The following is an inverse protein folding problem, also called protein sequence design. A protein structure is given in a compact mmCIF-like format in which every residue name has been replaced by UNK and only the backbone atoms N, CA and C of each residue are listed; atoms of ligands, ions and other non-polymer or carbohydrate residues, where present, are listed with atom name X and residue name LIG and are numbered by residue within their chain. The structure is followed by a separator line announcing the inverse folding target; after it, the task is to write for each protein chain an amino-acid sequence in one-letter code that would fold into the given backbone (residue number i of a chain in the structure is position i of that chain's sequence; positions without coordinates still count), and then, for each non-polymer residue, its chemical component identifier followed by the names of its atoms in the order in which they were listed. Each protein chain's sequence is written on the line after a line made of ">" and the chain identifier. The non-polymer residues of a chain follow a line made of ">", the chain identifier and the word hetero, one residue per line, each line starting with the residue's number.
data_IF_175122563104
#
_entry.id   IF_175122563104
#
_cell.length_a   1.000
_cell.length_b   1.000
_cell.length_c   1.000
_cell.angle_alpha   90.00
_cell.angle_beta   90.00
_cell.angle_gamma   90.00
#
_symmetry.space_group_name_H-M   'P 1'
#
loop_
_entity.id
_entity.type
_entity.pdbx_description
1 polymer ?
#
# COMPACT_ATOMS: atom_id res chain seq x y z
N UNK A 1 71.12 -55.95 14.73
CA UNK A 1 70.43 -55.54 15.71
C UNK A 1 70.02 -53.98 15.07
N UNK A 2 68.87 -54.47 14.63
CA UNK A 2 68.06 -53.74 13.48
C UNK A 2 66.70 -52.60 14.35
N UNK A 3 66.39 -51.79 14.28
CA UNK A 3 65.37 -50.93 15.08
C UNK A 3 64.87 -49.79 13.93
N UNK A 4 63.49 -49.61 13.49
CA UNK A 4 63.24 -48.91 12.72
C UNK A 4 62.83 -47.84 12.89
N UNK A 5 62.61 -46.74 12.20
CA UNK A 5 62.23 -45.41 12.44
C UNK A 5 61.23 -45.47 11.65
N UNK A 6 59.77 -44.91 11.74
CA UNK A 6 58.41 -45.12 11.78
C UNK A 6 58.51 -43.10 11.21
N UNK A 7 58.34 -43.39 10.03
CA UNK A 7 57.81 -41.44 9.88
C UNK A 7 56.43 -42.31 9.20
N UNK A 8 55.51 -41.41 10.20
CA UNK A 8 53.83 -41.27 10.14
C UNK A 8 54.00 -39.92 9.13
N UNK A 9 53.20 -39.69 7.75
CA UNK A 9 53.04 -38.78 7.12
C UNK A 9 51.48 -38.18 7.15
N UNK A 10 51.14 -37.16 7.51
CA UNK A 10 50.18 -36.59 7.66
C UNK A 10 50.07 -35.69 6.73
N UNK A 11 48.63 -36.49 5.59
CA UNK A 11 48.35 -35.22 4.93
C UNK A 11 47.30 -34.03 5.00
N UNK A 12 48.44 -33.26 4.58
CA UNK A 12 47.45 -31.52 4.17
C UNK A 12 46.16 -31.97 3.42
N UNK A 13 45.30 -32.07 3.72
CA UNK A 13 43.93 -31.66 3.12
C UNK A 13 43.59 -30.39 2.58
N UNK A 14 44.10 -29.78 1.66
CA UNK A 14 43.89 -28.42 1.46
C UNK A 14 42.41 -28.58 0.83
N UNK A 15 41.64 -27.72 1.01
CA UNK A 15 40.72 -27.52 1.35
C UNK A 15 40.13 -26.16 -0.09
N UNK A 16 40.00 -27.10 -1.16
CA UNK A 16 39.48 -26.18 -2.26
C UNK A 16 38.35 -25.25 -1.91
N UNK A 17 37.97 -24.14 -1.46
CA UNK A 17 37.02 -23.45 -1.45
C UNK A 17 36.13 -23.40 -2.76
N UNK A 18 35.03 -24.18 -3.63
CA UNK A 18 34.42 -24.04 -4.90
C UNK A 18 33.78 -23.10 -4.10
N UNK A 19 34.45 -21.58 -5.05
CA UNK A 19 33.34 -20.41 -5.23
C UNK A 19 32.73 -20.63 -6.26
N UNK A 20 31.45 -21.38 -6.11
CA UNK A 20 30.22 -21.47 -7.03
C UNK A 20 30.08 -19.53 -7.63
N UNK A 21 30.20 -19.16 -8.44
CA UNK A 21 29.68 -17.63 -8.89
C UNK A 21 27.93 -17.84 -8.91
N UNK A 22 27.69 -17.12 -8.18
CA UNK A 22 26.21 -16.25 -8.11
C UNK A 22 25.93 -16.27 -9.82
N UNK A 23 25.34 -16.59 -10.40
CA UNK A 23 24.95 -16.23 -12.10
C UNK A 23 24.34 -15.14 -11.68
N UNK A 24 24.91 -13.88 -12.45
CA UNK A 24 24.54 -12.76 -12.73
C UNK A 24 22.72 -12.83 -13.04
N UNK A 25 21.59 -12.71 -12.48
CA UNK A 25 20.47 -12.48 -13.13
C UNK A 25 20.33 -11.68 -14.53
N UNK A 26 20.02 -12.26 -15.59
CA UNK A 26 19.98 -11.57 -16.66
C UNK A 26 18.72 -10.69 -16.74
N UNK A 27 19.25 -9.16 -16.69
CA UNK A 27 18.23 -8.04 -16.60
C UNK A 27 17.13 -8.30 -17.51
N UNK A 28 15.85 -7.93 -16.58
CA UNK A 28 14.71 -8.02 -17.01
C UNK A 28 13.57 -6.85 -17.00
N UNK A 29 12.78 -6.99 -18.12
CA UNK A 29 11.71 -5.44 -17.89
C UNK A 29 10.01 -6.21 -17.67
N UNK A 30 9.14 -5.52 -17.47
CA UNK A 30 7.95 -5.96 -16.94
C UNK A 30 7.49 -6.32 -19.06
N UNK A 31 6.74 -7.08 -19.25
CA UNK A 31 6.03 -7.67 -20.52
C UNK A 31 5.00 -8.36 -20.22
N UNK A 32 4.09 -8.38 -21.50
CA UNK A 32 2.45 -8.87 -21.59
C UNK A 32 3.09 -10.17 -21.82
N UNK A 33 2.65 -11.07 -21.29
CA UNK A 33 2.42 -12.74 -22.09
C UNK A 33 1.18 -13.20 -21.92
N UNK A 34 0.59 -13.49 -23.20
CA UNK A 34 -0.21 -14.40 -23.88
C UNK A 34 -0.43 -15.96 -22.76
N UNK A 35 0.92 -16.10 -22.44
CA UNK A 35 0.94 -17.52 -21.39
C UNK A 35 0.65 -16.98 -20.19
N UNK A 36 1.26 -16.56 -19.64
CA UNK A 36 1.15 -15.75 -18.22
C UNK A 36 -0.39 -15.37 -17.91
N UNK A 37 -1.18 -14.67 -18.70
CA UNK A 37 -2.16 -13.65 -18.87
C UNK A 37 -3.67 -14.61 -18.33
N UNK A 38 -4.03 -15.73 -18.86
CA UNK A 38 -5.23 -16.39 -18.15
C UNK A 38 -4.67 -17.10 -16.83
N UNK A 39 -3.54 -17.62 -16.69
CA UNK A 39 -2.79 -18.29 -15.21
C UNK A 39 -3.15 -17.02 -14.65
N UNK A 40 -2.62 -15.50 -14.42
CA UNK A 40 -2.71 -14.29 -13.39
C UNK A 40 -4.24 -14.35 -13.42
N UNK A 41 -4.98 -14.22 -14.32
CA UNK A 41 -6.67 -14.30 -14.69
C UNK A 41 -7.29 -14.94 -13.62
N UNK A 42 -6.55 -16.34 -13.38
CA UNK A 42 -7.23 -17.36 -12.77
C UNK A 42 -6.59 -16.70 -11.12
N UNK A 43 -5.77 -16.60 -10.85
CA UNK A 43 -4.85 -16.46 -9.39
C UNK A 43 -5.60 -15.06 -9.06
N UNK A 44 -5.76 -13.79 -9.86
CA UNK A 44 -6.30 -13.23 -8.89
C UNK A 44 -7.77 -13.11 -9.27
N UNK A 45 -8.28 -13.72 -10.18
CA UNK A 45 -10.12 -13.94 -9.92
C UNK A 45 -10.79 -12.26 -9.17
N UNK A 46 -10.00 -11.65 -9.33
CA UNK A 46 -10.72 -10.05 -9.05
C UNK A 46 -12.17 -9.49 -10.09
N UNK A 47 -12.45 -8.33 -9.65
CA UNK A 47 -13.66 -7.63 -10.75
C UNK A 47 -12.40 -6.77 -11.64
N UNK A 48 -13.12 -6.45 -12.87
CA UNK A 48 -12.19 -5.30 -13.64
C UNK A 48 -12.05 -3.58 -12.33
N UNK A 49 -12.74 -3.38 -11.43
CA UNK A 49 -12.84 -2.30 -11.02
C UNK A 49 -11.65 -2.65 -9.45
N UNK A 50 -11.11 -3.77 -9.57
CA UNK A 50 -10.32 -3.54 -8.62
C UNK A 50 -8.43 -3.53 -9.14
N UNK A 51 -8.88 -3.68 -10.25
CA UNK A 51 -7.97 -3.14 -11.65
C UNK A 51 -7.47 -1.86 -12.20
N UNK A 52 -5.75 -1.37 -12.72
CA UNK A 52 -5.55 -0.21 -12.00
C UNK A 52 -5.29 -0.05 -14.28
N UNK A 53 -5.65 1.56 -14.12
CA UNK A 53 -5.47 1.93 -15.84
C UNK A 53 -3.87 1.96 -15.38
N UNK A 54 -3.07 1.67 -17.15
CA UNK A 54 -1.79 1.60 -16.81
C UNK A 54 -1.35 3.27 -16.58
N UNK A 55 -1.94 4.20 -16.67
CA UNK A 55 -1.30 6.09 -16.12
C UNK A 55 -1.60 5.77 -15.10
N UNK A 56 -1.61 4.82 -13.88
CA UNK A 56 -1.33 5.01 -12.71
C UNK A 56 0.05 4.64 -12.19
N UNK A 57 0.85 4.09 -13.20
CA UNK A 57 1.85 3.26 -13.72
C UNK A 57 3.19 4.51 -13.01
N UNK A 58 4.08 3.62 -11.81
CA UNK A 58 5.33 4.61 -11.88
C UNK A 58 6.56 4.36 -13.31
N UNK A 59 7.01 5.28 -13.61
CA UNK A 59 8.02 4.63 -14.19
C UNK A 59 9.59 4.61 -14.34
N UNK A 60 9.38 3.40 -14.30
CA UNK A 60 10.65 2.41 -13.75
C UNK A 60 11.91 2.28 -14.69
N UNK A 61 12.85 2.30 -14.85
CA UNK A 61 14.55 2.45 -15.74
C UNK A 61 14.74 1.16 -15.22
N UNK A 62 14.35 0.07 -16.40
CA UNK A 62 15.23 -1.29 -16.65
C UNK A 62 16.27 -1.04 -17.14
N UNK A 63 17.33 -2.22 -17.31
CA UNK A 63 17.07 -3.27 -16.75
C UNK A 63 16.99 -3.77 -15.49
N UNK A 64 16.08 -4.58 -14.88
CA UNK A 64 16.33 -4.72 -13.88
C UNK A 64 16.94 -6.42 -12.83
N UNK A 65 18.04 -6.70 -11.86
CA UNK A 65 18.61 -7.58 -11.99
C UNK A 65 17.74 -8.49 -10.77
N UNK A 66 17.05 -9.40 -10.90
CA UNK A 66 15.87 -9.97 -10.81
C UNK A 66 15.75 -11.53 -11.59
N UNK A 67 15.39 -12.73 -10.59
CA UNK A 67 14.95 -13.87 -11.05
C UNK A 67 13.63 -13.96 -10.83
N UNK A 68 13.30 -13.30 -10.38
CA UNK A 68 11.49 -13.01 -9.96
C UNK A 68 10.87 -12.97 -11.63
N UNK A 69 9.72 -12.92 -11.74
CA UNK A 69 9.04 -12.87 -13.14
C UNK A 69 8.14 -11.62 -12.80
N UNK A 70 7.93 -10.43 -14.16
CA UNK A 70 7.97 -9.44 -14.13
C UNK A 70 7.11 -9.42 -15.45
N UNK A 71 5.64 -9.27 -15.33
CA UNK A 71 4.53 -9.41 -16.07
C UNK A 71 3.98 -8.03 -15.77
N UNK A 72 3.46 -7.87 -16.95
CA UNK A 72 2.21 -6.82 -16.76
C UNK A 72 1.09 -7.75 -17.78
N UNK A 73 0.08 -7.67 -16.56
CA UNK A 73 -1.42 -8.25 -16.41
C UNK A 73 -2.14 -7.54 -17.18
N UNK A 74 -2.91 -7.83 -18.02
CA UNK A 74 -4.24 -7.22 -18.55
C UNK A 74 -5.68 -7.55 -17.87
N UNK A 75 -6.55 -7.33 -17.29
CA UNK A 75 -7.71 -8.00 -16.86
C UNK A 75 -8.66 -8.57 -18.03
N UNK A 76 -9.14 -9.32 -18.04
CA UNK A 76 -10.47 -10.13 -19.14
C UNK A 76 -11.81 -9.15 -19.96
N UNK A 77 -12.00 -8.70 -18.69
CA UNK A 77 -12.89 -7.37 -19.52
C UNK A 77 -11.93 -6.39 -20.05
N UNK A 78 -11.19 -6.36 -19.37
CA UNK A 78 -10.20 -4.95 -20.02
C UNK A 78 -10.30 -4.83 -21.70
N UNK A 79 -9.53 -6.63 -21.67
CA UNK A 79 -9.16 -6.86 -23.09
C UNK A 79 -10.39 -7.09 -24.12
N UNK A 80 -11.34 -7.53 -23.53
CA UNK A 80 -12.67 -7.39 -24.26
C UNK A 80 -13.24 -5.92 -24.52
N UNK A 81 -12.92 -4.75 -23.31
CA UNK A 81 -13.67 -3.83 -23.94
C UNK A 81 -12.62 -2.44 -24.68
N UNK A 82 -11.03 -3.54 -24.59
CA UNK A 82 -9.98 -2.62 -25.07
C UNK A 82 -9.78 -1.26 -24.76
N UNK A 83 -9.53 -1.85 -23.26
CA UNK A 83 -8.87 -0.29 -21.91
C UNK A 83 -8.28 -0.85 -21.16
N UNK A 84 -6.88 -0.60 -20.88
CA UNK A 84 -5.83 -0.70 -20.43
C UNK A 84 -5.65 -1.46 -18.75
N UNK A 85 -6.89 -1.26 -18.03
CA UNK A 85 -6.96 -1.66 -16.86
C UNK A 85 -6.30 -3.56 -16.69
N UNK A 86 -5.46 -3.43 -15.56
CA UNK A 86 -4.71 -4.06 -15.18
C UNK A 86 -3.93 -4.38 -14.47
N UNK A 87 -3.12 -5.01 -13.97
CA UNK A 87 -1.90 -4.95 -12.93
C UNK A 87 -0.18 -4.77 -13.31
N UNK A 88 0.89 -4.24 -12.89
CA UNK A 88 1.97 -4.67 -13.43
C UNK A 88 2.83 -5.40 -12.00
N UNK A 89 2.80 -6.93 -12.63
CA UNK A 89 2.86 -7.57 -11.22
C UNK A 89 4.78 -8.52 -11.27
N UNK A 90 4.95 -8.29 -9.97
CA UNK A 90 6.05 -9.53 -9.89
C UNK A 90 5.52 -10.49 -9.45
N UNK A 91 5.91 -11.77 -9.76
CA UNK A 91 5.69 -12.90 -9.36
C UNK A 91 6.70 -13.46 -8.64
N UNK A 92 6.85 -13.42 -7.52
CA UNK A 92 8.04 -13.66 -6.73
C UNK A 92 7.97 -14.84 -5.70
N UNK A 93 8.87 -15.66 -5.17
CA UNK A 93 8.62 -17.06 -4.20
C UNK A 93 8.98 -16.19 -2.87
N UNK A 94 8.46 -17.16 -1.89
CA UNK A 94 8.48 -16.51 -0.51
C UNK A 94 10.09 -16.64 -0.16
N UNK A 95 10.79 -18.00 -0.60
CA UNK A 95 11.87 -17.82 0.26
C UNK A 95 12.97 -16.96 -0.61
N UNK A 96 13.70 -16.12 0.69
CA UNK A 96 14.64 -15.00 -0.20
C UNK A 96 13.91 -13.64 -0.61
N UNK A 97 12.65 -13.69 -0.26
CA UNK A 97 12.16 -12.24 -0.50
C UNK A 97 12.27 -11.02 -0.93
N UNK A 98 12.62 -11.14 0.52
CA UNK A 98 13.62 -9.49 1.12
C UNK A 98 14.69 -9.46 0.14
N UNK A 99 15.67 -10.28 0.02
CA UNK A 99 16.76 -9.73 -0.56
C UNK A 99 16.87 -9.86 -1.99
N UNK A 100 15.64 -10.24 -2.67
CA UNK A 100 15.65 -10.04 -4.41
C UNK A 100 14.68 -9.23 -4.60
N UNK A 101 13.67 -8.36 -3.98
CA UNK A 101 12.85 -7.55 -4.12
C UNK A 101 14.50 -5.56 -3.94
N UNK A 102 14.91 -5.94 -3.32
CA UNK A 102 15.85 -5.22 -2.63
C UNK A 102 16.86 -4.93 -3.59
N UNK A 103 17.83 -5.95 -4.19
CA UNK A 103 18.49 -6.88 -4.82
C UNK A 103 17.67 -5.82 -6.70
N UNK A 104 16.60 -6.33 -7.06
CA UNK A 104 15.87 -5.64 -8.03
C UNK A 104 15.91 -4.35 -8.43
N UNK A 105 16.00 -3.39 -7.21
CA UNK A 105 15.34 -1.47 -7.36
C UNK A 105 14.18 -1.20 -7.75
N UNK A 106 13.25 -2.29 -7.71
CA UNK A 106 12.07 -2.11 -8.00
C UNK A 106 11.51 -1.49 -6.87
N UNK A 107 11.16 -2.02 -5.56
CA UNK A 107 11.13 -1.93 -4.35
C UNK A 107 12.12 -0.81 -4.00
N UNK A 108 11.61 0.64 -2.82
CA UNK A 108 12.44 1.64 -2.79
C UNK A 108 12.05 2.04 -1.26
N UNK A 109 12.97 2.72 -0.70
CA UNK A 109 12.73 2.86 0.61
C UNK A 109 12.10 4.55 0.64
N UNK A 110 10.55 4.33 1.44
CA UNK A 110 9.10 5.20 1.20
C UNK A 110 8.36 4.20 0.95
N UNK A 111 8.10 3.56 -0.22
CA UNK A 111 7.30 2.71 -0.68
C UNK A 111 6.33 2.10 -0.09
N UNK A 112 5.05 2.66 -0.07
CA UNK A 112 4.17 1.89 0.83
C UNK A 112 3.64 0.60 0.11
N UNK A 113 3.69 -0.08 1.18
CA UNK A 113 3.24 -2.03 0.67
C UNK A 113 1.20 -2.24 1.17
N UNK A 114 0.67 -1.59 0.75
CA UNK A 114 -0.77 -2.04 0.52
C UNK A 114 -1.21 -3.61 0.26
N UNK A 115 -1.57 -4.13 1.37
CA UNK A 115 -2.15 -5.72 1.30
C UNK A 115 -3.41 -5.85 0.87
N UNK A 116 -3.53 -6.20 -0.62
CA UNK A 116 -3.98 -6.57 -1.63
C UNK A 116 -4.94 -7.87 -1.04
N UNK A 117 -6.33 -7.98 -1.23
CA UNK A 117 -7.19 -8.90 -0.95
C UNK A 117 -8.60 -9.15 -2.18
N UNK A 118 -7.31 -10.00 -3.48
CA UNK A 118 -8.41 -10.11 -4.66
C UNK A 118 -9.81 -10.70 -4.54
N UNK A 119 -9.49 -11.82 -3.43
CA UNK A 119 -10.59 -12.42 -3.03
C UNK A 119 -12.06 -11.93 -2.30
N UNK A 120 -11.57 -10.35 -1.86
CA UNK A 120 -12.59 -9.63 -1.20
C UNK A 120 -13.63 -9.11 -2.37
N UNK A 121 -13.43 -9.22 -3.91
CA UNK A 121 -13.90 -9.13 -4.42
C UNK A 121 -15.46 -9.36 -5.14
N UNK A 122 -16.37 -8.38 -5.01
CA UNK A 122 -17.76 -9.03 -4.88
C UNK A 122 -18.21 -9.51 -3.49
N UNK A 123 -18.05 -9.45 -2.38
CA UNK A 123 -18.30 -9.62 -1.36
C UNK A 123 -19.40 -8.57 -1.06
N UNK A 124 -19.38 -7.23 -1.44
CA UNK A 124 -20.12 -6.11 -1.24
C UNK A 124 -19.53 -5.00 -1.00
N UNK A 125 -20.38 -3.75 -0.75
CA UNK A 125 -19.91 -2.40 -0.92
C UNK A 125 -18.73 -2.34 -0.43
N UNK A 126 -18.79 -2.42 0.69
CA UNK A 126 -17.52 -1.87 1.63
C UNK A 126 -16.00 -2.68 1.18
N UNK A 127 -15.88 -4.27 0.72
CA UNK A 127 -14.71 -4.27 0.69
C UNK A 127 -14.45 -3.96 -1.02
N UNK A 128 -15.55 -3.52 -1.77
CA UNK A 128 -15.66 -3.05 -3.29
C UNK A 128 -14.75 -1.99 -3.24
N UNK A 129 -15.56 -1.29 -2.24
CA UNK A 129 -15.03 0.33 -2.23
C UNK A 129 -13.52 0.75 -2.17
N UNK A 130 -13.14 -0.64 -0.89
CA UNK A 130 -12.04 -0.17 -0.64
C UNK A 130 -10.97 -1.04 -1.60
N UNK A 131 -11.47 -1.19 -2.93
CA UNK A 131 -10.71 -2.08 -4.16
C UNK A 131 -9.83 -3.31 -3.29
N UNK A 132 -10.63 -4.20 -2.34
CA UNK A 132 -9.64 -5.24 -1.85
C UNK A 132 -8.39 -4.78 -0.96
N UNK A 133 -8.48 -3.25 -0.52
CA UNK A 133 -6.97 -3.18 0.39
C UNK A 133 -7.61 -3.16 1.67
N UNK A 134 -6.97 -4.19 2.71
CA UNK A 134 -7.22 -4.15 3.78
C UNK A 134 -6.09 -3.86 5.14
N UNK A 135 -4.41 -3.42 4.39
CA UNK A 135 -3.81 -2.94 5.47
C UNK A 135 -2.30 -2.26 4.29
N UNK A 136 -1.81 -1.01 5.32
CA UNK A 136 -0.57 -0.51 4.71
C UNK A 136 0.42 -0.84 5.71
N UNK A 137 1.34 -0.84 4.89
CA UNK A 137 2.88 -0.03 5.35
C UNK A 137 3.70 0.65 5.01
N UNK A 138 4.90 0.77 5.80
CA UNK A 138 6.24 1.21 4.83
C UNK A 138 7.21 0.88 4.39
N UNK A 139 8.28 0.23 3.02
CA UNK A 139 8.99 -0.19 3.09
C UNK A 139 10.41 0.22 3.21
N UNK A 140 10.84 -0.31 3.82
CA UNK A 140 13.16 0.33 4.00
C UNK A 140 13.72 -0.12 3.16
N UNK A 141 14.70 -0.15 2.64
CA UNK A 141 15.96 -1.18 1.81
C UNK A 141 16.66 -0.81 3.16
N UNK A 142 17.19 -1.77 3.92
CA UNK A 142 18.49 -1.76 4.46
C UNK A 142 19.30 -3.20 4.59
N UNK A 143 20.46 -3.13 4.31
CA UNK A 143 21.51 -4.74 4.45
C UNK A 143 21.42 -5.29 3.37
N UNK A 144 20.62 -4.44 1.99
CA UNK A 144 20.85 -5.63 0.95
C UNK A 144 19.18 -6.35 0.89
N UNK A 145 18.13 -5.86 2.22
CA UNK A 145 17.18 -6.48 2.13
C UNK A 145 15.61 -5.61 2.03
N UNK A 146 14.59 -5.74 1.21
CA UNK A 146 13.42 -4.67 1.74
C UNK A 146 13.02 -5.07 3.16
N UNK A 147 12.80 -4.30 4.10
CA UNK A 147 12.23 -4.32 5.04
C UNK A 147 10.40 -3.42 5.21
N UNK A 148 9.45 -3.79 5.84
CA UNK A 148 8.38 -3.27 6.29
C UNK A 148 7.95 -2.80 7.85
N UNK A 149 7.80 -1.63 8.03
CA UNK A 149 7.53 -1.14 8.93
C UNK A 149 5.38 -0.50 9.07
N UNK A 150 5.16 -1.36 10.08
CA UNK A 150 3.65 -1.18 10.56
C UNK A 150 2.70 -0.71 11.97
N UNK A 151 1.74 -0.47 11.97
CA UNK A 151 1.02 -0.44 12.90
C UNK A 151 -0.32 -1.16 12.95
N UNK A 152 -0.43 -2.72 13.44
CA UNK A 152 0.05 -2.90 14.87
C UNK A 152 1.84 -3.25 14.81
N UNK A 153 2.61 -2.48 15.76
CA UNK A 153 3.62 -2.75 15.84
C UNK A 153 4.30 -3.74 16.65
N UNK A 154 4.06 -5.01 16.49
CA UNK A 154 4.35 -6.21 17.01
C UNK A 154 4.39 -7.24 16.40
N UNK A 155 5.07 -8.63 16.52
CA UNK A 155 5.55 -9.40 15.70
C UNK A 155 5.08 -10.69 14.73
N UNK A 156 3.30 -10.38 14.92
CA UNK A 156 2.52 -10.38 13.47
C UNK A 156 2.50 -9.53 12.58
N UNK A 157 2.88 -8.77 12.34
CA UNK A 157 3.53 -7.84 11.46
C UNK A 157 4.55 -7.52 11.09
N UNK A 158 5.49 -8.06 12.12
CA UNK A 158 7.38 -7.71 12.28
C UNK A 158 7.69 -9.03 12.07
N UNK A 159 7.24 -9.88 12.44
CA UNK A 159 7.78 -11.40 12.41
C UNK A 159 8.78 -11.47 13.56
N UNK A 160 9.29 -13.09 13.92
CA UNK A 160 9.73 -13.25 15.18
C UNK A 160 10.66 -11.96 15.22
N UNK A 161 11.29 -11.70 16.21
CA UNK A 161 12.36 -10.36 17.20
C UNK A 161 12.07 -8.82 16.04
N UNK A 162 10.90 -8.83 15.60
CA UNK A 162 10.78 -7.64 14.54
C UNK A 162 11.89 -7.27 13.63
N UNK A 163 12.08 -8.54 12.94
CA UNK A 163 12.85 -8.59 11.86
C UNK A 163 12.57 -7.87 10.92
N UNK A 164 11.34 -8.08 10.52
CA UNK A 164 10.46 -6.90 9.62
C UNK A 164 11.08 -7.97 7.59
N UNK A 165 11.11 -8.86 7.76
CA UNK A 165 11.78 -9.01 6.77
C UNK A 165 10.58 -9.49 5.72
N UNK A 166 9.39 -9.40 5.74
CA UNK A 166 7.80 -9.78 5.27
C UNK A 166 7.59 -11.06 5.49
N UNK A 167 7.98 -11.71 6.25
CA UNK A 167 8.00 -13.25 6.88
C UNK A 167 6.85 -13.44 7.92
N UNK A 168 6.28 -12.54 8.46
CA UNK A 168 5.21 -12.09 9.32
C UNK A 168 4.45 -13.35 9.04
N UNK A 169 3.64 -13.26 10.30
CA UNK A 169 2.08 -14.23 9.54
C UNK A 169 1.23 -13.28 8.89
N UNK A 170 0.85 -11.98 9.14
CA UNK A 170 0.14 -11.40 8.11
C UNK A 170 0.97 -11.06 6.79
N UNK A 171 1.98 -11.14 6.64
CA UNK A 171 2.44 -11.30 5.17
C UNK A 171 3.17 -12.56 4.59
N UNK A 172 2.79 -13.69 5.62
CA UNK A 172 2.59 -14.48 5.00
C UNK A 172 1.08 -15.25 4.46
N UNK A 173 0.61 -14.65 4.89
CA UNK A 173 -1.82 -15.16 4.78
C UNK A 173 -1.81 -14.24 3.36
N UNK A 174 -0.82 -13.01 3.37
CA UNK A 174 -1.42 -11.68 2.20
C UNK A 174 -0.21 -12.51 1.15
N UNK A 175 -1.41 -12.83 0.56
CA UNK A 175 -1.11 -13.20 -0.95
C UNK A 175 -0.37 -12.23 -2.05
N UNK A 176 -0.99 -11.11 -1.65
CA UNK A 176 -0.55 -9.71 -2.89
C UNK A 176 -0.60 -8.77 -1.92
N UNK A 177 0.27 -8.00 -2.51
CA UNK A 177 0.70 -6.38 -2.48
C UNK A 177 0.93 -5.13 -3.27
N UNK A 178 -0.28 -4.60 -3.12
CA UNK A 178 0.24 -3.55 -3.97
C UNK A 178 1.89 -2.43 -3.29
N UNK A 179 2.25 -2.02 -4.16
CA UNK A 179 3.29 -0.76 -3.86
C UNK A 179 3.04 0.56 -4.79
N UNK A 180 2.69 1.33 -3.57
CA UNK A 180 3.07 2.86 -4.10
C UNK A 180 3.78 3.46 -3.38
N UNK A 181 4.12 4.57 -4.59
CA UNK A 181 5.40 5.19 -4.04
C UNK A 181 5.16 6.72 -4.34
N UNK A 182 5.44 7.22 -2.83
CA UNK A 182 5.37 8.67 -3.52
C UNK A 182 6.51 9.14 -4.25
N UNK A 183 5.79 10.25 -4.77
CA UNK A 183 6.77 10.93 -5.82
C UNK A 183 7.92 11.99 -5.24
N UNK A 184 9.12 12.22 -5.57
CA UNK A 184 10.33 12.92 -5.34
C UNK A 184 10.57 12.54 -3.74
N UNK A 185 10.27 11.64 -3.65
CA UNK A 185 11.49 11.39 -2.49
C UNK A 185 13.01 11.79 -2.96
N UNK A 186 13.67 12.54 -1.78
CA UNK A 186 14.76 12.65 -1.98
C UNK A 186 16.05 11.76 -1.01
N UNK A 187 17.25 11.47 -1.61
CA UNK A 187 17.77 10.47 -0.96
C UNK A 187 18.36 10.93 0.41
N UNK A 188 18.38 11.99 0.97
CA UNK A 188 18.34 12.42 2.18
C UNK A 188 16.66 12.19 2.64
N UNK A 189 15.63 12.60 2.41
CA UNK A 189 14.26 11.85 2.77
C UNK A 189 14.07 10.01 3.08
N UNK A 190 14.84 9.36 1.79
CA UNK A 190 14.69 8.10 2.19
C UNK A 190 15.76 7.73 3.76
N UNK A 191 16.90 8.26 3.69
CA UNK A 191 17.92 8.25 4.95
C UNK A 191 17.07 8.49 6.28
N UNK A 192 16.58 9.53 5.94
CA UNK A 192 15.53 9.97 7.31
C UNK A 192 14.09 8.58 7.09
N UNK A 193 13.53 8.10 6.96
CA UNK A 193 12.59 7.46 6.58
C UNK A 193 13.62 5.98 7.14
N UNK A 194 14.65 5.94 6.93
CA UNK A 194 14.98 4.37 7.07
C UNK A 194 15.57 4.43 8.70
N UNK A 195 16.04 5.66 9.14
CA UNK A 195 16.15 6.65 10.47
C UNK A 195 14.85 6.00 11.98
N UNK A 196 13.98 6.70 11.07
CA UNK A 196 12.85 6.83 12.05
C UNK A 196 12.11 5.11 12.56
N UNK A 197 12.42 4.36 10.46
CA UNK A 197 11.97 3.26 10.91
C UNK A 197 13.03 2.50 11.97
N UNK A 198 14.11 2.44 11.90
CA UNK A 198 15.14 1.66 12.46
C UNK A 198 14.79 2.21 13.99
N UNK A 199 14.54 3.30 14.96
CA UNK A 199 14.06 3.69 15.72
C UNK A 199 12.98 3.19 16.29
N UNK A 200 11.79 3.53 15.57
CA UNK A 200 10.73 2.64 15.93
C UNK A 200 10.64 1.33 15.96
N UNK A 201 11.21 0.58 15.18
CA UNK A 201 11.05 -0.86 15.31
C UNK A 201 11.96 -1.28 16.46
N UNK A 202 13.02 -0.68 16.69
CA UNK A 202 13.81 -1.55 17.90
C UNK A 202 13.37 -0.93 19.51
N UNK A 203 12.70 -0.10 19.24
CA UNK A 203 11.98 0.28 20.55
C UNK A 203 10.55 -0.77 20.57
N UNK A 204 9.86 -0.88 19.74
CA UNK A 204 8.69 -1.37 19.55
C UNK A 204 8.08 -2.05 20.76
N UNK A 205 9.05 -3.21 21.50
CA UNK A 205 8.19 -3.66 22.80
C UNK A 205 8.36 -3.14 24.04
N UNK A 206 9.19 -2.38 23.98
CA UNK A 206 8.87 -0.89 25.00
C UNK A 206 7.42 0.09 24.74
N UNK A 207 7.62 0.74 23.33
CA UNK A 207 6.41 1.31 23.33
C UNK A 207 5.13 0.90 22.94
N UNK A 208 4.99 -0.85 22.56
CA UNK A 208 3.49 -1.15 22.32
C UNK A 208 3.36 -2.09 22.89
N UNK A 209 2.14 -2.03 23.39
CA UNK A 209 0.88 -0.91 22.95
C UNK A 209 0.55 -0.07 23.97
N UNK A 210 1.76 0.52 24.76
CA UNK A 210 1.71 1.57 25.92
C UNK A 210 1.52 2.72 25.40
N UNK A 211 2.80 3.51 24.64
CA UNK A 211 2.88 4.65 24.45
C UNK A 211 2.38 4.44 22.80
N UNK A 212 2.39 3.54 22.10
CA UNK A 212 1.63 3.70 20.60
C UNK A 212 0.93 2.27 20.56
N UNK A 213 -0.25 2.33 20.31
CA UNK A 213 -1.41 1.68 19.68
C UNK A 213 -1.83 1.30 18.81
N UNK A 214 -2.43 0.06 17.80
CA UNK A 214 -3.32 0.51 17.15
C UNK A 214 -4.89 0.63 17.58
N UNK A 215 -5.21 1.73 16.21
CA UNK A 215 -7.35 2.24 16.27
C UNK A 215 -7.65 1.22 15.53
N UNK A 216 -8.39 0.70 15.59
CA UNK A 216 -9.69 0.16 15.23
C UNK A 216 -11.06 0.51 14.83
N UNK A 217 -11.02 2.09 15.54
CA UNK A 217 -11.84 2.51 15.17
C UNK A 217 -11.67 3.85 14.11
N UNK A 218 -12.10 2.80 12.46
CA UNK A 218 -11.44 3.56 11.42
C UNK A 218 -12.50 5.12 11.19
N UNK A 219 -13.67 5.29 12.02
CA UNK A 219 -14.53 6.41 12.09
C UNK A 219 -13.40 7.97 12.89
N UNK A 220 -12.92 7.34 13.58
CA UNK A 220 -11.97 8.40 14.72
C UNK A 220 -10.41 8.49 14.02
N UNK A 221 -10.51 9.23 12.83
CA UNK A 221 -8.90 9.43 12.55
C UNK A 221 -8.28 10.82 13.35
N UNK A 222 -6.80 10.66 13.38
CA UNK A 222 -6.16 12.15 14.24
C UNK A 222 -6.24 12.97 13.70
N UNK A 223 -6.28 12.56 12.26
CA UNK A 223 -6.22 13.89 11.38
C UNK A 223 -7.23 15.03 11.25
N UNK A 224 -7.04 16.47 11.63
CA UNK A 224 -7.96 17.07 12.17
C UNK A 224 -8.06 18.35 10.65
N UNK A 225 -8.87 18.46 9.77
CA UNK A 225 -8.72 19.97 9.06
C UNK A 225 -7.92 20.99 9.80
N UNK A 226 -7.28 21.65 8.71
CA UNK A 226 -6.55 23.22 9.48
C UNK A 226 -5.86 23.14 10.91
N UNK A 227 -5.77 22.02 11.61
CA UNK A 227 -5.26 21.75 12.81
C UNK A 227 -3.33 21.47 12.55
N UNK A 228 -2.97 21.43 13.65
CA UNK A 228 -1.44 21.29 13.41
C UNK A 228 -1.64 19.55 13.40
N UNK A 229 -0.23 18.96 12.89
CA UNK A 229 -0.10 17.60 13.06
C UNK A 229 0.85 17.41 14.23
N UNK A 230 -0.58 17.23 15.53
CA UNK A 230 0.38 17.19 16.90
C UNK A 230 0.31 15.75 16.89
N UNK A 231 -0.48 14.78 16.43
CA UNK A 231 -0.59 13.43 16.46
C UNK A 231 1.08 12.79 15.33
N UNK A 232 1.62 13.84 14.68
CA UNK A 232 3.02 13.23 14.16
C UNK A 232 4.12 13.34 15.34
N UNK A 233 4.04 14.67 15.89
CA UNK A 233 4.77 15.01 16.42
C UNK A 233 5.27 13.90 17.93
N UNK A 234 3.80 13.57 18.30
CA UNK A 234 3.48 12.32 19.19
C UNK A 234 4.22 11.39 18.85
N UNK A 235 3.82 11.06 17.56
CA UNK A 235 4.80 9.41 17.29
C UNK A 235 6.42 10.01 17.17
N UNK A 236 6.87 11.05 17.01
CA UNK A 236 8.15 11.21 16.30
C UNK A 236 8.71 10.85 18.65
N UNK A 237 7.77 11.94 19.10
CA UNK A 237 8.31 12.11 20.40
C UNK A 237 8.40 10.76 21.15
N UNK A 238 7.84 9.76 21.06
CA UNK A 238 7.86 8.37 21.06
C UNK A 238 8.89 7.78 20.61
N UNK A 239 8.83 7.72 19.20
CA UNK A 239 10.31 7.03 18.31
C UNK A 239 11.64 7.43 19.33
N UNK A 240 11.68 9.11 19.60
CA UNK A 240 12.49 9.33 20.15
C UNK A 240 12.90 8.93 22.01
N UNK A 241 11.91 8.46 22.54
CA UNK A 241 12.36 8.10 23.55
C UNK A 241 11.64 9.25 24.80
N UNK A 242 10.74 10.45 24.30
CA UNK A 242 10.62 11.81 25.05
C UNK A 242 9.56 11.44 25.62
N UNK A 243 8.96 9.85 25.78
CA UNK A 243 8.05 9.93 26.78
C UNK A 243 6.53 10.92 26.93
N UNK A 244 6.16 11.11 25.65
CA UNK A 244 4.98 12.44 25.77
C UNK A 244 3.55 11.55 26.44
N UNK A 245 2.94 12.66 27.00
CA UNK A 245 1.63 12.32 27.82
C UNK A 245 0.26 11.56 27.09
N UNK A 246 0.02 10.63 27.83
CA UNK A 246 -0.71 9.92 26.87
C UNK A 246 -0.42 8.69 25.78
N UNK A 247 -1.40 8.03 25.14
CA UNK A 247 -1.28 6.79 24.48
C UNK A 247 -1.48 7.12 22.94
N UNK A 248 -0.53 7.22 22.34
CA UNK A 248 -0.99 7.38 20.51
C UNK A 248 -1.80 6.34 19.79
N UNK A 249 -2.81 6.48 19.31
CA UNK A 249 -3.55 5.18 18.55
C UNK A 249 -3.18 5.53 17.08
N UNK A 250 -3.54 4.98 16.28
CA UNK A 250 -3.47 4.83 14.86
C UNK A 250 -3.69 3.85 13.87
N UNK A 251 -4.69 4.03 13.39
CA UNK A 251 -4.81 2.71 12.12
C UNK A 251 -3.40 2.82 11.09
N UNK A 252 -3.29 1.57 10.68
CA UNK A 252 -2.17 1.14 9.70
C UNK A 252 -1.76 2.33 8.85
N UNK A 253 -2.54 3.09 8.04
CA UNK A 253 -2.21 4.18 7.30
C UNK A 253 -1.72 5.65 7.59
N UNK A 254 -2.60 5.30 9.07
CA UNK A 254 -2.11 6.60 9.52
C UNK A 254 -0.68 6.95 10.14
N UNK A 255 -0.32 5.66 10.43
CA UNK A 255 1.53 5.65 10.79
C UNK A 255 2.20 5.65 9.44
N UNK A 256 1.70 5.03 8.66
CA UNK A 256 2.74 5.24 7.25
C UNK A 256 2.14 6.83 6.97
N UNK A 257 1.49 7.03 6.97
CA UNK A 257 1.34 8.45 6.69
C UNK A 257 1.94 9.44 7.33
N UNK A 258 2.25 9.01 8.56
CA UNK A 258 2.77 10.57 9.67
C UNK A 258 4.42 9.98 9.60
N UNK A 259 4.52 8.63 9.38
CA UNK A 259 6.30 8.20 9.17
C UNK A 259 6.94 8.81 7.98
N UNK A 260 6.00 9.10 7.09
CA UNK A 260 6.53 9.65 5.84
C UNK A 260 6.02 11.17 5.46
N UNK A 261 5.40 11.64 6.82
CA UNK A 261 5.39 13.37 6.99
C UNK A 261 6.62 13.52 7.68
N UNK A 262 7.43 12.43 8.72
CA UNK A 262 8.65 13.04 9.04
C UNK A 262 9.48 12.96 8.36
N UNK A 263 9.81 12.24 7.12
CA UNK A 263 10.68 12.32 5.70
C UNK A 263 11.86 13.54 6.06
N UNK A 264 11.04 14.62 6.20
CA UNK A 264 12.29 15.89 5.96
C UNK A 264 12.81 16.52 7.26
N UNK A 265 13.08 15.46 8.56
CA UNK A 265 12.78 15.49 9.93
C UNK A 265 14.03 14.83 9.73
N UNK A 266 15.50 14.74 10.40
CA UNK A 266 16.60 13.97 10.64
C UNK A 266 16.81 13.92 12.42
N UNK A 267 16.55 12.01 12.46
CA UNK A 267 15.97 11.81 14.02
C UNK A 267 17.52 11.99 14.98
N UNK A 268 18.27 12.80 14.27
CA UNK A 268 19.60 12.76 14.71
C UNK A 268 19.86 14.48 15.34
N UNK A 269 19.04 15.19 14.27
CA UNK A 269 19.70 16.55 14.32
C UNK A 269 18.85 17.38 14.80
N UNK A 270 17.21 16.93 14.53
CA UNK A 270 15.78 17.49 14.83
C UNK A 270 15.30 16.98 15.77
N UNK A 271 16.25 15.93 16.62
CA UNK A 271 15.23 15.36 17.98
C UNK A 271 15.00 17.06 18.60
N UNK A 272 15.29 17.97 19.24
CA UNK A 272 15.62 18.77 19.99
C UNK A 272 14.15 19.62 19.48
N UNK A 273 14.29 19.74 18.52
CA UNK A 273 12.63 20.52 18.05
C UNK A 273 11.62 19.91 18.27
N UNK A 274 11.58 18.44 18.57
CA UNK A 274 9.60 17.45 18.74
C UNK A 274 9.89 18.13 20.48
N UNK A 275 11.02 18.41 21.34
CA UNK A 275 10.32 19.21 22.39
C UNK A 275 9.63 20.31 22.79
N UNK A 276 9.21 21.25 22.22
CA UNK A 276 8.95 22.44 22.05
C UNK A 276 7.33 22.28 21.95
N UNK A 277 6.61 22.90 22.31
CA UNK A 277 4.82 23.00 21.87
C UNK A 277 4.83 23.18 20.89
N UNK A 278 5.49 23.46 19.58
CA UNK A 278 4.84 23.62 18.05
C UNK A 278 5.31 22.19 17.65
N UNK A 279 4.63 21.68 16.78
CA UNK A 279 4.87 20.90 15.80
C UNK A 279 6.15 21.52 14.75
N UNK A 280 7.43 20.98 14.47
CA UNK A 280 8.97 21.01 13.76
C UNK A 280 8.12 21.28 12.55
N UNK A 281 9.36 22.32 11.80
CA UNK A 281 8.64 22.89 10.54
C UNK A 281 9.40 21.96 9.42
N UNK A 282 9.97 21.09 9.85
CA UNK A 282 10.38 20.24 9.14
C UNK A 282 9.10 18.49 8.81
N UNK A 283 8.57 18.50 9.33
CA UNK A 283 6.88 17.48 9.23
C UNK A 283 5.95 18.25 8.45
N UNK A 284 5.96 17.09 7.28
CA UNK A 284 5.13 17.74 6.07
C UNK A 284 4.47 17.37 5.80
N UNK A 285 3.32 17.61 5.42
CA UNK A 285 2.28 16.45 4.32
C UNK A 285 3.03 15.93 3.16
N UNK A 286 3.01 14.72 3.14
CA UNK A 286 2.80 13.75 2.32
C UNK A 286 2.04 13.76 0.83
N UNK A 287 0.65 13.57 1.40
CA UNK A 287 -0.65 13.65 0.36
C UNK A 287 -1.77 14.15 1.51
N UNK A 288 -2.27 14.81 0.78
CA UNK A 288 -3.97 15.43 1.76
C UNK A 288 -4.85 14.74 1.66
N UNK A 289 -5.32 14.45 2.82
CA UNK A 289 -6.33 13.42 3.21
C UNK A 289 -6.99 13.64 2.22
N UNK A 290 -7.90 12.22 1.82
CA UNK A 290 -9.21 12.32 0.60
C UNK A 290 -10.46 12.67 1.67
N UNK A 291 -11.39 13.81 0.88
CA UNK A 291 -12.70 13.85 1.22
C UNK A 291 -13.49 12.30 0.56
N UNK A 292 -14.67 11.80 1.10
CA UNK A 292 -15.40 11.07 0.77
C UNK A 292 -15.15 11.11 -0.61
N UNK A 293 -16.42 11.53 -1.01
CA UNK A 293 -16.07 11.69 -2.42
C UNK A 293 -15.31 12.46 -3.27
N UNK A 294 -15.27 12.50 -4.21
CA UNK A 294 -13.81 13.72 -5.14
C UNK A 294 -14.68 14.27 -6.19
N UNK A 295 -14.56 14.86 -6.91
CA UNK A 295 -14.20 15.50 -8.19
C UNK A 295 -13.89 15.16 -9.47
N UNK A 296 -13.33 14.29 -9.81
CA UNK A 296 -12.12 13.71 -10.88
C UNK A 296 -13.13 13.15 -11.70
N UNK A 297 -14.38 12.87 -11.92
CA UNK A 297 -15.18 12.04 -12.87
C UNK A 297 -16.14 12.85 -13.13
N UNK A 298 -16.60 14.33 -12.44
CA UNK A 298 -17.93 15.20 -12.44
C UNK A 298 -16.99 16.52 -13.22
N UNK A 299 -15.33 16.97 -12.91
CA UNK A 299 -14.95 17.93 -13.20
C UNK A 299 -13.58 17.57 -13.46
N UNK A 300 -13.42 16.64 -14.13
CA UNK A 300 -11.54 16.19 -14.63
C UNK A 300 -11.17 17.66 -14.90
N UNK A 301 -10.10 18.24 -14.37
CA UNK A 301 -9.07 19.10 -14.26
C UNK A 301 -7.59 18.86 -13.95
N UNK A 302 -7.11 19.60 -13.71
CA UNK A 302 -5.44 19.57 -13.14
C UNK A 302 -5.13 19.82 -11.69
N UNK A 303 -6.37 19.87 -11.36
CA UNK A 303 -6.87 20.02 -9.76
C UNK A 303 -7.95 19.57 -9.16
N UNK A 304 -8.32 18.78 -10.20
CA UNK A 304 -9.69 17.42 -9.74
C UNK A 304 -9.07 16.42 -8.36
N UNK A 305 -10.04 16.04 -7.88
CA UNK A 305 -9.19 15.51 -6.46
C UNK A 305 -10.13 13.72 -6.55
N UNK A 306 -9.08 12.81 -5.98
CA UNK A 306 -10.08 11.34 -5.78
C UNK A 306 -10.60 11.74 -4.45
N UNK A 307 -11.76 11.13 -4.21
CA UNK A 307 -12.69 10.47 -2.83
C UNK A 307 -12.19 9.39 -2.50
N UNK A 308 -12.24 9.46 -1.63
CA UNK A 308 -12.30 7.20 -0.92
C UNK A 308 -13.25 6.01 -1.36
N UNK A 309 -14.27 7.09 -2.29
CA UNK A 309 -15.18 5.79 -2.88
C UNK A 309 -14.71 5.71 -4.09
N UNK A 310 -14.12 6.44 -4.51
CA UNK A 310 -13.97 7.06 -6.10
C UNK A 310 -13.33 5.90 -6.90
N UNK A 311 -12.78 5.03 -6.42
CA UNK A 311 -12.00 4.22 -6.93
C UNK A 311 -12.48 2.82 -8.39
N UNK A 312 -13.73 2.44 -7.52
CA UNK A 312 -14.30 1.74 -8.36
C UNK A 312 -15.13 2.16 -9.75
N UNK A 313 -15.61 3.67 -9.16
CA UNK A 313 -16.41 4.66 -10.21
C UNK A 313 -15.27 5.06 -11.11
N UNK A 314 -14.57 5.12 -11.11
CA UNK A 314 -13.12 5.86 -11.78
C UNK A 314 -12.82 4.78 -13.00
N UNK A 315 -12.58 3.42 -11.95
CA UNK A 315 -11.99 2.09 -13.22
C UNK A 315 -13.24 1.95 -14.06
N UNK A 316 -14.08 1.68 -13.65
CA UNK A 316 -15.44 1.09 -14.47
C UNK A 316 -15.57 2.48 -15.32
N UNK A 317 -15.71 3.61 -14.97
CA UNK A 317 -16.07 5.20 -16.27
C UNK A 317 -15.15 4.99 -17.15
N UNK A 318 -13.56 4.40 -17.46
CA UNK A 318 -12.70 4.05 -17.91
C UNK A 318 -12.89 2.91 -19.22
N UNK A 319 -13.51 2.21 -18.72
CA UNK A 319 -14.00 1.08 -19.85
C UNK A 319 -14.65 1.82 -20.76
N UNK A 320 -14.13 0.80 -22.31
CA UNK A 320 -14.85 1.27 -23.66
C UNK A 320 -16.35 0.38 -23.84
N UNK A 321 -17.01 0.54 -22.82
CA UNK A 321 -18.35 -0.41 -22.49
C UNK A 321 -19.50 0.22 -22.86
N UNK A 322 -20.63 0.32 -22.70
CA UNK A 322 -21.83 0.81 -23.46
C UNK A 322 -22.30 1.39 -21.60
N UNK A 323 -23.23 2.40 -22.28
CA UNK A 323 -23.56 3.08 -20.82
C UNK A 323 -24.31 1.94 -19.86
N UNK A 324 -25.09 1.12 -20.38
CA UNK A 324 -25.93 -0.02 -19.65
C UNK A 324 -25.54 -1.38 -18.94
N UNK A 325 -24.09 -1.26 -19.41
CA UNK A 325 -22.89 -2.48 -18.92
C UNK A 325 -22.08 -1.17 -18.38
N UNK A 326 -22.23 -0.17 -18.03
CA UNK A 326 -21.66 0.34 -17.69
C UNK A 326 -22.64 0.47 -15.87
N UNK A 327 -23.40 0.78 -15.94
CA UNK A 327 -24.32 0.86 -15.10
C UNK A 327 -24.75 -0.21 -14.36
N UNK A 328 -24.82 -1.76 -15.19
CA UNK A 328 -24.56 -2.67 -14.13
C UNK A 328 -23.38 -3.50 -13.76
N UNK A 329 -21.97 -2.65 -14.16
CA UNK A 329 -21.20 -3.00 -13.04
C UNK A 329 -21.03 -2.05 -12.26
N UNK A 330 -21.29 -0.77 -12.16
CA UNK A 330 -21.67 0.07 -10.95
C UNK A 330 -22.65 -0.26 -9.83
N UNK A 331 -23.16 -1.12 -10.56
CA UNK A 331 -24.79 -1.65 -9.70
C UNK A 331 -23.88 -2.85 -9.02
N UNK A 332 -23.24 -3.31 -9.53
CA UNK A 332 -22.64 -4.62 -8.15
C UNK A 332 -21.65 -4.41 -8.04
N UNK A 333 -20.75 -3.25 -7.87
CA UNK A 333 -20.25 -2.87 -6.53
C UNK A 333 -20.97 -2.98 -5.17
N UNK A 334 -22.27 -2.81 -5.10
CA UNK A 334 -22.99 -2.86 -4.12
C UNK A 334 -23.54 -3.96 -3.75
N UNK A 335 -23.51 -4.89 -4.53
CA UNK A 335 -24.35 -6.29 -4.49
C UNK A 335 -23.85 -7.41 -3.35
N UNK A 336 -24.42 -7.34 -2.19
CA UNK A 336 -24.02 -7.58 -0.70
C UNK A 336 -24.09 -9.47 -1.08
N UNK A 337 -22.83 -9.80 -0.47
CA UNK A 337 -22.89 -11.42 -0.67
C UNK A 337 -22.08 -11.71 0.88
N UNK A 338 -23.05 -12.74 1.50
CA UNK A 338 -22.92 -12.90 3.33
C UNK A 338 -21.70 -14.02 2.65
N UNK A 339 -21.68 -14.52 1.91
CA UNK A 339 -20.76 -16.03 1.97
C UNK A 339 -19.66 -15.35 2.08
N UNK A 340 -19.30 -14.66 0.85
CA UNK A 340 -17.68 -13.51 0.40
C UNK A 340 -17.39 -12.67 1.84
N UNK A 341 -18.55 -12.08 2.50
CA UNK A 341 -18.14 -11.35 3.45
C UNK A 341 -17.46 -12.22 4.77
N UNK A 342 -17.85 -13.03 5.19
CA UNK A 342 -17.72 -14.10 6.38
C UNK A 342 -16.06 -14.54 5.95
N UNK A 343 -15.44 -14.37 5.06
CA UNK A 343 -14.11 -14.49 4.70
C UNK A 343 -13.41 -13.75 4.72
N UNK A 344 -13.94 -12.22 4.95
CA UNK A 344 -13.17 -10.89 6.33
C UNK A 344 -12.82 -11.33 7.21
N UNK A 345 -11.35 -10.34 8.15
CA UNK A 345 -11.31 -10.66 9.16
C UNK A 345 -12.77 -10.07 10.10
N UNK A 346 -13.22 -10.38 11.38
CA UNK A 346 -13.88 -9.64 12.16
C UNK A 346 -13.96 -8.11 12.52
N UNK A 347 -12.71 -7.29 12.01
CA UNK A 347 -12.95 -5.73 12.22
C UNK A 347 -13.27 -5.35 11.45
N UNK A 348 -12.88 -5.88 10.11
CA UNK A 348 -13.29 -5.50 8.52
C UNK A 348 -15.04 -5.86 8.12
N UNK A 349 -15.56 -6.78 8.58
CA UNK A 349 -16.94 -7.61 9.02
C UNK A 349 -17.52 -6.37 9.83
N UNK A 350 -17.37 -5.87 11.25
CA UNK A 350 -18.40 -4.56 12.05
C UNK A 350 -18.05 -3.72 10.96
N UNK A 351 -17.09 -3.14 10.24
CA UNK A 351 -16.67 -1.72 9.20
C UNK A 351 -18.41 -2.09 8.49
N UNK A 352 -17.93 -2.61 7.48
CA UNK A 352 -18.98 -3.29 6.42
C UNK A 352 -20.57 -3.30 7.08
N UNK A 353 -20.76 -3.56 8.37
CA UNK A 353 -22.02 -3.82 8.40
C UNK A 353 -22.34 -2.54 9.07
N UNK A 354 -21.59 -1.78 9.78
CA UNK A 354 -21.74 -0.58 10.32
C UNK A 354 -22.07 0.46 9.17
N UNK A 355 -21.33 0.49 7.59
CA UNK A 355 -21.21 1.46 6.55
C UNK A 355 -22.34 1.28 5.92
N UNK A 356 -23.08 0.10 6.12
CA UNK A 356 -24.33 -0.67 4.76
C UNK A 356 -25.15 0.36 4.84
N UNK A 357 -25.74 1.22 5.84
CA UNK A 357 -26.87 2.53 5.36
C UNK A 357 -26.35 3.95 4.71
N UNK A 358 -24.55 3.75 4.29
CA UNK A 358 -24.41 4.85 3.54
C UNK A 358 -24.04 4.65 2.39
N UNK A 359 -24.05 3.20 1.75
CA UNK A 359 -23.93 2.50 0.23
C UNK A 359 -24.83 2.64 -0.53
N UNK A 360 -26.18 3.08 0.05
CA UNK A 360 -27.53 2.87 -1.11
C UNK A 360 -27.45 4.36 -1.41
N UNK A 361 -27.08 5.66 -0.41
CA UNK A 361 -26.70 6.77 -1.13
C UNK A 361 -25.47 6.71 -1.77
N UNK A 362 -24.21 5.80 -1.50
CA UNK A 362 -23.50 6.32 -2.54
C UNK A 362 -23.58 4.95 -3.88
N UNK A 363 -24.97 4.43 -3.80
CA UNK A 363 -24.92 3.71 -5.59
C UNK A 363 -25.91 4.74 -6.10
N UNK A 364 -26.67 5.63 -5.61
CA UNK A 364 -26.96 6.16 -6.36
C UNK A 364 -26.02 7.68 -6.76
N UNK A 365 -25.00 8.01 -5.87
CA UNK A 365 -24.31 8.99 -6.22
C UNK A 365 -23.51 8.29 -7.98
N UNK A 366 -22.88 6.71 -7.44
CA UNK A 366 -22.41 6.22 -8.48
C UNK A 366 -23.56 6.41 -10.27
N UNK A 367 -24.74 5.99 -9.85
CA UNK A 367 -25.24 5.67 -11.07
C UNK A 367 -25.82 7.36 -11.56
N UNK A 368 -25.26 8.34 -10.46
CA UNK A 368 -26.08 9.93 -11.16
C UNK A 368 -25.12 10.46 -11.63
N UNK A 369 -23.64 10.46 -11.18
CA UNK A 369 -22.78 11.45 -11.40
C UNK A 369 -22.20 11.87 -13.40
N UNK A 370 -23.06 11.08 -13.90
CA UNK A 370 -22.44 10.91 -15.87
C UNK A 370 -24.16 10.67 -15.84
N UNK A 371 -25.24 10.76 -15.34
CA UNK A 371 -26.58 11.34 -15.61
C UNK A 371 -27.29 12.43 -16.43
N UNK A 372 -28.30 12.41 -16.62
CA UNK A 372 -28.75 13.35 -17.13
C UNK A 372 -28.97 14.94 -16.05
N UNK A 373 -29.00 15.56 -16.36
CA UNK A 373 -28.99 17.48 -15.75
C UNK A 373 -29.76 16.69 -14.28
N UNK A 374 -30.70 16.51 -14.12
CA UNK A 374 -31.27 16.14 -12.84
C UNK A 374 -30.52 15.22 -11.57
N UNK A 375 -29.93 13.47 -12.51
CA UNK A 375 -29.22 13.04 -11.78
C UNK A 375 -28.20 13.96 -11.46
N UNK A 376 -27.41 14.63 -12.18
CA UNK A 376 -25.92 15.32 -11.89
C UNK A 376 -26.35 15.97 -10.63
N UNK A 377 -27.53 16.38 -10.76
CA UNK A 377 -27.88 17.55 -9.36
C UNK A 377 -28.27 17.25 -8.24
N UNK A 378 -28.85 15.38 -8.46
CA UNK A 378 -28.73 14.95 -7.21
C UNK A 378 -27.78 14.18 -6.53
N UNK A 379 -26.74 13.55 -7.60
CA UNK A 379 -25.26 13.83 -7.03
C UNK A 379 -24.35 13.88 -7.06
N UNK A 380 -24.50 15.56 -7.00
CA UNK A 380 -24.15 16.54 -6.63
C UNK A 380 -24.70 17.20 -4.77
N UNK A 381 -25.63 16.91 -4.38
CA UNK A 381 -26.31 16.72 -3.27
C UNK A 381 -25.74 15.86 -2.67
N UNK A 382 -26.32 14.40 -3.21
CA UNK A 382 -25.96 13.42 -2.37
C UNK A 382 -24.01 13.53 -1.99
N UNK A 383 -23.24 13.82 -2.83
CA UNK A 383 -21.95 13.96 -2.26
C UNK A 383 -21.72 15.11 -1.35
N UNK A 384 -22.37 15.87 -1.70
CA UNK A 384 -22.41 17.25 0.02
C UNK A 384 -22.45 16.29 0.82
N UNK A 385 -23.92 15.92 1.45
CA UNK A 385 -24.14 15.23 2.28
C UNK A 385 -22.97 13.99 3.23
N UNK A 386 -22.69 13.24 2.24
CA UNK A 386 -21.90 12.23 2.53
C UNK A 386 -20.85 12.46 2.55
N UNK A 387 -20.42 14.20 1.99
CA UNK A 387 -19.10 14.35 2.63
C UNK A 387 -18.94 15.08 3.87
N UNK A 388 -19.69 15.13 4.65
CA UNK A 388 -20.03 16.12 5.68
C UNK A 388 -20.38 15.23 6.43
N UNK A 389 -20.65 13.28 6.62
CA UNK A 389 -21.21 12.72 7.32
C UNK A 389 -19.85 11.83 7.23
N UNK A 390 -18.99 11.44 6.86
CA UNK A 390 -17.13 10.99 6.80
C UNK A 390 -16.54 11.85 6.92
N UNK A 391 -15.80 11.28 8.08
CA UNK A 391 -14.72 12.47 8.38
C UNK A 391 -13.00 12.20 7.25
N UNK A 392 -12.31 12.86 7.01
CA UNK A 392 -11.53 13.05 6.16
C UNK A 392 -10.64 11.69 7.06
N UNK A 393 -9.80 11.23 6.36
CA UNK A 393 -8.70 10.27 6.68
C UNK A 393 -7.96 9.75 5.58
N UNK A 394 -6.65 9.22 6.16
CA UNK A 394 -6.22 8.48 5.44
C UNK A 394 -6.20 6.91 5.09
N UNK A 395 -7.14 6.61 4.56
CA UNK A 395 -7.71 4.92 4.65
C UNK A 395 -6.50 4.32 3.91
N UNK A 396 -5.83 3.17 4.21
CA UNK A 396 -4.95 2.97 3.07
C UNK A 396 -5.70 2.79 1.85
N UNK A 397 -6.53 2.45 1.06
CA UNK A 397 -7.25 2.55 -0.39
C UNK A 397 -6.83 4.09 -1.01
N UNK A 398 -6.39 4.75 0.20
CA UNK A 398 -6.54 6.11 -0.07
C UNK A 398 -5.20 6.43 -1.19
N UNK A 399 -4.39 6.21 -1.15
CA UNK A 399 -2.91 6.13 -1.33
C UNK A 399 -2.58 5.42 -2.67
N UNK A 400 -3.77 4.00 -3.14
CA UNK A 400 -3.75 3.38 -4.55
C UNK A 400 -4.94 4.69 -5.08
N UNK A 401 -6.04 5.39 -4.33
CA UNK A 401 -6.87 6.05 -5.22
C UNK A 401 -6.30 7.45 -5.81
N UNK A 402 -5.01 7.92 -5.18
CA UNK A 402 -4.39 9.08 -5.59
C UNK A 402 -3.77 8.49 -6.92
N UNK A 403 -3.22 7.47 -7.11
CA UNK A 403 -2.48 7.10 -8.55
C UNK A 403 -3.14 7.17 -9.32
N UNK A 404 -4.63 7.14 -9.55
CA UNK A 404 -5.55 7.35 -10.35
C UNK A 404 -5.91 8.56 -10.94
N UNK A 405 -5.43 9.47 -10.54
CA UNK A 405 -5.40 11.06 -10.91
C UNK A 405 -4.70 10.88 -12.15
N UNK A 406 -4.98 11.72 -12.99
CA UNK A 406 -4.13 12.45 -14.16
C UNK A 406 -2.67 11.85 -14.13
N UNK A 407 -2.06 12.18 -15.03
CA UNK A 407 -0.31 11.96 -14.34
C UNK A 407 -0.33 13.36 -13.57
N UNK A 408 -0.08 14.29 -14.87
CA UNK A 408 0.24 16.10 -15.13
C UNK A 408 -0.98 16.75 -13.65
N UNK A 409 -1.69 16.39 -12.82
CA UNK A 409 -2.34 16.44 -12.00
C UNK A 409 -1.60 16.92 -10.81
N UNK A 410 -2.04 18.31 -10.43
CA UNK A 410 -1.14 18.96 -9.21
C UNK A 410 -1.19 17.95 -7.98
N UNK A 411 -2.47 17.17 -7.16
CA UNK A 411 -3.08 16.58 -6.54
C UNK A 411 -2.57 15.34 -6.16
N UNK A 412 -1.22 14.62 -7.91
CA UNK A 412 -1.43 13.27 -7.90
C UNK A 412 0.25 13.37 -7.23
N UNK A 413 0.30 12.71 -5.96
CA UNK A 413 1.68 13.04 -5.00
C UNK A 413 1.99 11.04 -5.14
N UNK A 414 1.42 10.00 -5.85
CA UNK A 414 1.73 8.76 -5.72
C UNK A 414 1.80 7.96 -6.91
N UNK A 415 2.28 7.38 -6.69
CA UNK A 415 2.38 6.18 -8.60
C UNK A 415 2.15 4.71 -8.01
N UNK A 416 1.44 3.76 -8.90
CA UNK A 416 1.74 2.52 -8.69
C UNK A 416 2.92 2.05 -8.90
N UNK A 417 3.20 1.34 -8.11
CA UNK A 417 4.91 1.03 -8.94
C UNK A 417 4.80 -0.72 -9.27
N UNK A 418 3.89 -1.71 -8.70
CA UNK A 418 3.60 -2.98 -9.32
C UNK A 418 2.79 -3.85 -7.73
N UNK A 419 2.15 -4.94 -8.22
CA UNK A 419 1.42 -5.97 -7.18
C UNK A 419 2.69 -6.81 -7.51
N UNK A 420 3.02 -7.35 -6.19
CA UNK A 420 3.80 -8.29 -5.68
C UNK A 420 3.06 -9.25 -5.46
N UNK A 421 2.99 -11.07 -6.19
CA UNK A 421 2.01 -12.19 -6.25
C UNK A 421 2.84 -13.14 -5.39
N UNK A 422 3.05 -13.33 -4.56
CA UNK A 422 3.67 -14.11 -3.64
C UNK A 422 3.17 -15.24 -3.91
N UNK A 423 4.33 -16.18 -4.32
CA UNK A 423 3.88 -18.18 -4.18
C UNK A 423 4.39 -18.49 -3.04
#
# INVERSE_FOLDING_TARGET
>A
MTSSRFSIAVPLAAFFAIWVPFGSASAKDFTFSEKANPRLAKKFSMPVYFALPSSTRAKLKGDFPTTDILVDFKHPDAMTSGSDAGLRVIEARRAGLSQRLAKSGIIQTGDLLLTFRPEWGGAGAYPNVQMGISHTGVAYVKDGKVHNIDNPLNEEYHGRGMRSDLTSSHYKDAKFLHVVRPRGLTEKERSNIVAWAKRLNSNARKIYPAELKFNDDYNAPKYKRRRALGFVKHLAEIALGQKPSGTLDLYCSEFAWSLLALRGCDPETTAGDFKGSRVPSCVKIVMDPMDPTGNNISRPSRRSYMGLVDGPLTVIDQLKISRDEKSKLLQSVFVENPAQIRKMSEGHRKVATSMQPKFERLQNYYLGVKGGTVARLKARLTRATFNASVPENYSPTSFLLNTLLPVDNSNRTMDYVATIAID
#
